data_IF_911282358047
#
_entry.id   IF_911282358047
#
_cell.length_a   1.000
_cell.length_b   1.000
_cell.length_c   1.000
_cell.angle_alpha   90.00
_cell.angle_beta   90.00
_cell.angle_gamma   90.00
#
_symmetry.space_group_name_H-M   'P 1'
#
loop_
_entity.id
_entity.type
_entity.pdbx_description
1 polymer ?
#
# COMPACT_ATOMS: atom_id res chain seq x y z
N UNK A 1 30.53 -41.65 -15.51
CA UNK A 1 29.75 -40.58 -14.51
C UNK A 1 28.55 -40.44 -15.69
N UNK A 2 27.36 -40.92 -15.41
CA UNK A 2 25.74 -40.49 -15.86
C UNK A 2 25.56 -39.27 -15.11
N UNK A 3 25.76 -38.37 -15.84
CA UNK A 3 24.89 -37.06 -15.42
C UNK A 3 23.29 -37.45 -14.73
N UNK A 4 23.03 -37.48 -14.22
CA UNK A 4 21.62 -37.88 -14.03
C UNK A 4 20.82 -36.12 -13.99
N UNK A 5 20.44 -35.95 -15.03
CA UNK A 5 19.64 -34.44 -15.16
C UNK A 5 18.11 -34.76 -14.26
N UNK A 6 18.71 -33.73 -13.19
CA UNK A 6 17.48 -33.43 -12.46
C UNK A 6 16.25 -33.09 -12.94
N UNK A 7 14.91 -33.78 -12.89
CA UNK A 7 13.88 -33.32 -13.83
C UNK A 7 13.63 -32.15 -13.25
N UNK A 8 13.17 -31.33 -14.13
CA UNK A 8 12.36 -29.72 -14.05
C UNK A 8 11.65 -29.59 -12.92
N UNK A 9 11.86 -28.84 -12.48
CA UNK A 9 10.89 -28.61 -10.98
C UNK A 9 9.46 -28.42 -11.92
N UNK A 10 8.60 -28.90 -11.08
CA UNK A 10 6.89 -28.53 -11.25
C UNK A 10 6.57 -27.23 -11.42
N UNK A 11 6.28 -26.70 -12.62
CA UNK A 11 5.35 -24.85 -12.56
C UNK A 11 4.40 -25.17 -11.41
N UNK A 12 3.77 -25.56 -10.92
CA UNK A 12 2.51 -25.51 -9.76
C UNK A 12 3.21 -26.77 -8.93
N UNK A 13 2.93 -26.48 -7.23
CA UNK A 13 2.42 -27.35 -6.46
C UNK A 13 1.67 -27.93 -6.37
N UNK A 14 1.68 -29.02 -5.87
CA UNK A 14 0.53 -30.04 -5.68
C UNK A 14 -0.78 -29.64 -4.79
N UNK A 15 -0.53 -28.62 -4.13
CA UNK A 15 -1.21 -27.96 -3.16
C UNK A 15 -1.91 -26.84 -4.39
N UNK A 16 -1.04 -26.47 -5.12
CA UNK A 16 -2.09 -25.05 -6.21
C UNK A 16 -2.84 -25.97 -6.89
N UNK A 17 -2.75 -27.24 -7.42
CA UNK A 17 -2.84 -27.92 -8.69
C UNK A 17 -4.53 -28.28 -7.93
N UNK A 18 -4.14 -29.07 -6.69
CA UNK A 18 -5.45 -29.28 -6.08
C UNK A 18 -6.59 -28.27 -5.55
N UNK A 19 -5.59 -27.26 -5.32
CA UNK A 19 -6.68 -25.92 -5.25
C UNK A 19 -7.26 -25.62 -6.42
N UNK A 20 -6.91 -25.63 -7.51
CA UNK A 20 -7.53 -25.15 -8.35
C UNK A 20 -8.93 -25.96 -9.23
N UNK A 21 -8.18 -27.20 -9.03
CA UNK A 21 -9.10 -28.46 -9.66
C UNK A 21 -10.33 -28.69 -8.84
N UNK A 22 -10.15 -28.82 -7.18
CA UNK A 22 -10.85 -29.51 -6.33
C UNK A 22 -11.47 -28.58 -5.44
N UNK A 23 -12.58 -28.95 -5.39
CA UNK A 23 -13.35 -27.79 -4.05
C UNK A 23 -14.13 -28.98 -2.95
N UNK A 24 -13.99 -27.84 -1.91
CA UNK A 24 -14.75 -29.54 -0.63
C UNK A 24 -16.13 -29.68 -1.22
N UNK A 25 -16.56 -31.03 -0.85
CA UNK A 25 -17.94 -30.88 -1.18
C UNK A 25 -18.85 -30.17 0.02
N UNK A 26 -20.21 -30.14 -0.17
CA UNK A 26 -20.86 -30.13 1.43
C UNK A 26 -21.97 -30.77 1.24
N UNK A 27 -22.82 -31.07 2.42
CA UNK A 27 -23.84 -31.28 2.88
C UNK A 27 -24.86 -30.95 2.47
N UNK A 28 -26.34 -31.45 3.20
CA UNK A 28 -27.23 -30.78 3.23
C UNK A 28 -27.50 -29.69 3.74
N UNK A 29 -26.43 -29.47 4.48
CA UNK A 29 -27.10 -28.26 5.72
C UNK A 29 -25.67 -27.26 5.27
N UNK A 30 -25.36 -27.40 3.76
CA UNK A 30 -24.01 -26.33 3.38
C UNK A 30 -22.69 -26.72 4.35
N UNK A 31 -22.79 -27.59 5.22
CA UNK A 31 -21.51 -27.36 6.28
C UNK A 31 -20.45 -28.26 4.90
N UNK A 32 -18.89 -28.20 4.93
CA UNK A 32 -18.00 -29.01 4.06
C UNK A 32 -17.49 -29.98 5.05
N UNK A 33 -17.42 -30.92 4.29
CA UNK A 33 -17.20 -32.47 4.39
C UNK A 33 -15.77 -32.38 4.24
N UNK A 34 -14.80 -32.01 4.95
CA UNK A 34 -13.47 -32.21 4.69
C UNK A 34 -12.79 -33.12 4.26
N UNK A 35 -13.52 -34.27 4.19
CA UNK A 35 -12.67 -35.54 3.74
C UNK A 35 -13.05 -35.96 1.68
N UNK A 36 -13.85 -35.24 1.29
CA UNK A 36 -14.31 -35.20 -0.06
C UNK A 36 -14.42 -33.91 -0.61
N UNK A 37 -13.74 -34.05 -1.92
CA UNK A 37 -13.53 -33.04 -3.06
C UNK A 37 -13.74 -33.18 -4.14
N UNK A 38 -14.78 -32.49 -5.05
CA UNK A 38 -15.43 -32.97 -6.15
C UNK A 38 -14.46 -31.63 -6.64
N UNK A 39 -14.04 -32.65 -8.12
CA UNK A 39 -13.30 -32.08 -9.19
C UNK A 39 -13.88 -31.23 -9.60
N UNK A 40 -13.46 -30.50 -11.16
CA UNK A 40 -14.28 -29.75 -11.66
C UNK A 40 -14.66 -30.35 -12.88
N UNK A 41 -14.07 -31.46 -13.24
CA UNK A 41 -14.78 -32.80 -14.14
C UNK A 41 -15.95 -33.66 -13.61
N UNK A 42 -16.60 -32.86 -11.85
CA UNK A 42 -17.66 -33.84 -11.67
C UNK A 42 -17.32 -34.60 -10.41
N UNK A 43 -15.71 -35.41 -10.84
CA UNK A 43 -15.49 -36.80 -9.94
C UNK A 43 -14.91 -35.97 -8.12
N UNK A 44 -15.55 -37.28 -7.64
CA UNK A 44 -15.88 -36.79 -5.86
C UNK A 44 -14.52 -38.02 -6.12
N UNK A 45 -13.62 -37.20 -5.21
CA UNK A 45 -12.13 -38.10 -4.51
C UNK A 45 -12.31 -37.69 -2.98
N UNK A 46 -12.03 -38.99 -2.25
CA UNK A 46 -11.91 -38.93 -0.68
C UNK A 46 -9.92 -38.80 -0.33
N UNK A 47 -9.88 -38.08 0.39
CA UNK A 47 -8.91 -37.53 0.54
C UNK A 47 -8.97 -38.31 2.14
N UNK A 48 -8.12 -39.20 2.64
CA UNK A 48 -7.82 -39.46 3.93
C UNK A 48 -6.34 -38.85 4.66
N UNK A 49 -6.09 -38.69 5.82
CA UNK A 49 -5.35 -37.82 6.09
C UNK A 49 -3.58 -38.08 6.34
N UNK A 50 -3.54 -39.67 5.55
CA UNK A 50 -2.36 -39.96 5.75
C UNK A 50 -1.74 -40.00 4.45
N UNK A 51 -2.16 -39.67 3.59
CA UNK A 51 -1.99 -39.72 1.78
C UNK A 51 -1.25 -37.98 1.31
N UNK A 52 -1.61 -37.13 1.85
CA UNK A 52 -1.33 -35.40 1.21
C UNK A 52 -2.22 -35.52 0.17
N UNK A 53 -1.88 -34.68 -0.68
CA UNK A 53 -2.29 -34.19 -1.89
C UNK A 53 -2.25 -35.33 -3.11
N UNK A 54 -1.22 -36.65 -2.85
CA UNK A 54 -0.93 -37.52 -4.34
C UNK A 54 -2.36 -38.49 -4.99
N UNK A 55 -3.36 -38.58 -4.34
CA UNK A 55 -4.89 -39.16 -4.61
C UNK A 55 -5.25 -38.30 -6.19
N UNK A 56 -5.11 -37.12 -5.06
CA UNK A 56 -5.83 -35.98 -6.00
C UNK A 56 -4.99 -35.57 -7.68
N UNK A 57 -3.67 -35.05 -7.14
CA UNK A 57 -2.67 -35.31 -8.22
C UNK A 57 -2.99 -36.13 -9.26
N UNK A 58 -2.85 -37.24 -8.92
CA UNK A 58 -2.72 -38.66 -9.89
C UNK A 58 -4.39 -38.70 -10.21
N UNK A 59 -5.52 -38.12 -10.25
CA UNK A 59 -6.77 -38.13 -11.22
C UNK A 59 -6.53 -36.52 -11.59
N UNK A 60 -5.87 -35.51 -11.18
CA UNK A 60 -5.17 -34.29 -12.45
C UNK A 60 -4.37 -35.23 -13.52
N UNK A 61 -3.70 -35.55 -13.29
CA UNK A 61 -2.81 -36.24 -14.63
C UNK A 61 -3.05 -37.17 -15.51
N UNK A 62 -4.14 -37.85 -14.87
CA UNK A 62 -5.00 -38.85 -15.41
C UNK A 62 -6.03 -38.37 -15.89
N UNK A 63 -6.86 -37.53 -16.07
CA UNK A 63 -7.96 -36.81 -16.41
C UNK A 63 -8.08 -35.51 -16.88
N UNK A 64 -6.83 -34.68 -16.47
CA UNK A 64 -6.45 -33.73 -16.97
C UNK A 64 -4.80 -33.25 -17.39
N UNK A 65 -4.87 -33.88 -18.51
CA UNK A 65 -2.75 -34.25 -18.79
C UNK A 65 -2.71 -32.46 -19.15
N UNK A 66 -3.16 -31.94 -19.19
CA UNK A 66 -3.13 -30.20 -19.94
C UNK A 66 -3.17 -29.27 -18.77
N UNK A 67 -3.37 -29.96 -17.87
CA UNK A 67 -3.60 -28.90 -16.75
C UNK A 67 -2.68 -27.92 -16.11
N UNK A 68 -1.52 -28.06 -16.98
CA UNK A 68 -0.36 -26.63 -16.60
C UNK A 68 -0.88 -25.76 -17.24
N UNK A 69 -1.10 -25.83 -18.89
CA UNK A 69 -1.71 -24.96 -19.41
C UNK A 69 -2.96 -24.19 -19.03
N UNK A 70 -3.44 -25.00 -18.68
CA UNK A 70 -5.47 -24.41 -18.44
C UNK A 70 -4.65 -24.05 -17.15
N UNK A 71 -4.21 -24.17 -16.09
CA UNK A 71 -4.22 -23.19 -15.12
C UNK A 71 -3.10 -22.02 -15.39
N UNK A 72 -2.24 -21.90 -16.14
CA UNK A 72 -1.79 -20.56 -16.59
C UNK A 72 -2.66 -19.64 -17.21
N UNK A 73 -3.38 -20.54 -18.25
CA UNK A 73 -4.32 -19.60 -19.04
C UNK A 73 -5.91 -19.17 -17.88
N UNK A 74 -6.02 -19.80 -16.73
CA UNK A 74 -7.39 -19.51 -15.93
C UNK A 74 -7.38 -17.98 -15.36
N UNK A 75 -8.63 -17.35 -16.08
CA UNK A 75 -8.49 -16.33 -15.19
C UNK A 75 -9.20 -16.05 -13.97
N UNK A 76 -9.23 -15.14 -13.09
CA UNK A 76 -9.38 -14.89 -11.53
C UNK A 76 -10.87 -14.86 -11.52
N UNK A 77 -11.72 -15.03 -12.81
CA UNK A 77 -13.26 -15.18 -12.80
C UNK A 77 -13.53 -17.01 -12.71
N UNK A 78 -12.51 -17.65 -13.61
CA UNK A 78 -12.80 -19.28 -13.73
C UNK A 78 -12.21 -19.98 -12.31
N UNK A 79 -11.18 -19.44 -11.43
CA UNK A 79 -10.80 -19.94 -10.36
C UNK A 79 -11.52 -19.46 -9.27
N UNK A 80 -12.36 -18.28 -9.01
CA UNK A 80 -13.05 -18.12 -8.36
C UNK A 80 -12.29 -17.80 -7.27
N UNK A 81 -11.13 -17.47 -6.71
CA UNK A 81 -10.10 -16.63 -6.27
C UNK A 81 -8.94 -17.09 -6.42
N UNK A 82 -7.82 -15.60 -6.60
CA UNK A 82 -6.50 -15.72 -7.00
C UNK A 82 -6.05 -16.28 -5.44
N UNK A 83 -6.48 -16.58 -4.72
CA UNK A 83 -5.73 -16.68 -3.05
C UNK A 83 -4.95 -18.07 -3.89
N UNK A 84 -5.46 -19.27 -4.57
CA UNK A 84 -5.07 -20.30 -4.34
C UNK A 84 -3.57 -20.28 -5.57
N UNK A 85 -3.31 -19.37 -6.11
CA UNK A 85 -1.95 -18.96 -6.85
C UNK A 85 -1.07 -18.10 -6.04
N UNK A 86 -1.42 -17.44 -4.95
CA UNK A 86 -0.59 -16.89 -4.27
C UNK A 86 -0.05 -17.31 -3.11
N UNK A 87 1.48 -17.54 -3.18
CA UNK A 87 1.98 -17.79 -1.99
C UNK A 87 1.62 -17.45 -0.63
N UNK A 88 1.20 -18.75 0.01
CA UNK A 88 0.49 -18.30 1.66
C UNK A 88 1.42 -17.49 2.28
N UNK A 89 3.38 -17.39 2.31
CA UNK A 89 3.61 -16.45 2.55
C UNK A 89 3.69 -14.67 2.56
N UNK A 90 3.31 -14.81 1.44
CA UNK A 90 2.85 -13.54 0.27
C UNK A 90 1.94 -13.03 0.89
N UNK A 91 0.29 -13.70 1.08
CA UNK A 91 -0.87 -13.55 1.97
C UNK A 91 -0.34 -12.91 2.87
N UNK A 92 0.13 -13.63 3.81
CA UNK A 92 0.85 -13.37 5.25
C UNK A 92 1.25 -11.86 5.63
N UNK A 93 2.36 -11.71 4.41
CA UNK A 93 3.06 -10.50 4.53
C UNK A 93 2.20 -9.16 4.22
N UNK A 94 1.07 -9.60 2.88
CA UNK A 94 0.04 -8.57 2.88
C UNK A 94 -1.05 -8.16 3.65
N UNK A 95 -1.46 -9.06 4.68
CA UNK A 95 -2.03 -9.26 5.44
C UNK A 95 -1.84 -8.30 7.20
N UNK A 96 -0.55 -8.54 6.73
CA UNK A 96 0.39 -7.66 8.26
C UNK A 96 0.86 -5.95 7.22
N UNK A 97 0.81 -5.81 6.63
CA UNK A 97 1.08 -4.46 6.03
C UNK A 97 -0.09 -3.80 6.57
N UNK A 98 -1.41 -4.84 5.55
CA UNK A 98 -2.59 -3.78 5.58
C UNK A 98 -3.11 -3.32 7.17
N UNK A 99 -3.27 -4.40 7.86
CA UNK A 99 -3.16 -3.77 9.57
C UNK A 99 -2.06 -2.76 10.16
N UNK A 100 -0.50 -3.07 9.67
CA UNK A 100 0.11 -1.95 10.43
C UNK A 100 -0.23 -0.44 9.41
N UNK A 101 -0.52 -0.52 8.34
CA UNK A 101 -0.87 0.85 7.52
C UNK A 101 -2.24 1.07 7.86
N UNK A 102 -3.06 0.57 7.92
CA UNK A 102 -4.37 0.83 7.83
C UNK A 102 -4.90 1.70 9.35
N UNK A 103 -4.15 0.36 10.17
CA UNK A 103 -4.87 0.99 11.90
C UNK A 103 -3.18 2.00 12.34
N UNK A 104 -2.22 2.44 11.64
CA UNK A 104 -1.14 3.76 11.77
C UNK A 104 -0.07 2.43 13.28
N UNK A 105 -0.30 1.66 13.19
CA UNK A 105 0.85 0.96 14.29
C UNK A 105 2.29 0.79 14.04
N UNK A 106 3.07 0.67 15.20
CA UNK A 106 4.22 0.44 15.15
C UNK A 106 4.85 -0.59 14.11
N UNK A 107 5.79 -0.48 12.95
CA UNK A 107 6.24 -1.91 12.15
C UNK A 107 6.56 -3.14 13.43
N UNK A 108 6.54 -2.72 14.58
CA UNK A 108 7.45 -3.79 15.62
C UNK A 108 6.33 -4.57 16.21
N UNK A 109 5.06 -3.69 16.25
CA UNK A 109 3.52 -4.64 16.33
C UNK A 109 3.42 -6.59 16.01
N UNK A 110 4.29 -6.33 14.66
CA UNK A 110 3.86 -7.64 13.82
C UNK A 110 4.56 -8.69 14.94
N UNK A 111 5.72 -8.15 15.50
CA UNK A 111 6.18 -8.99 16.35
C UNK A 111 5.72 -9.35 17.88
N UNK A 112 4.66 -9.11 18.61
CA UNK A 112 4.21 -8.30 19.41
C UNK A 112 3.15 -9.75 19.79
N UNK A 113 3.54 -9.90 21.44
CA UNK A 113 2.44 -10.89 21.70
C UNK A 113 1.37 -11.46 21.93
N UNK A 114 0.98 -9.87 21.86
CA UNK A 114 -0.72 -9.92 22.05
C UNK A 114 -0.86 -10.06 20.21
N UNK A 115 -0.49 -9.51 19.48
CA UNK A 115 -0.86 -9.98 17.50
C UNK A 115 -0.27 -11.07 17.61
N UNK A 116 0.32 -11.62 18.42
CA UNK A 116 0.69 -13.44 17.77
C UNK A 116 -0.44 -14.61 18.50
N UNK A 117 -0.96 -13.79 19.92
CA UNK A 117 -2.37 -14.37 20.45
C UNK A 117 -3.64 -13.87 19.81
N UNK A 118 -4.06 -12.89 19.08
CA UNK A 118 -5.26 -12.52 19.04
C UNK A 118 -5.26 -12.17 17.14
N UNK A 119 -4.32 -12.52 16.41
CA UNK A 119 -4.53 -12.53 14.60
C UNK A 119 -4.19 -13.66 14.16
N UNK A 120 -5.09 -14.14 13.29
CA UNK A 120 -4.68 -15.52 12.13
C UNK A 120 -3.69 -15.29 11.49
N UNK A 121 -2.91 -14.26 11.72
CA UNK A 121 -1.32 -14.14 10.53
C UNK A 121 -0.23 -14.50 11.22
N UNK A 122 0.28 -16.06 10.21
CA UNK A 122 1.62 -16.24 10.65
C UNK A 122 2.84 -14.98 11.71
N UNK A 123 3.20 -15.27 12.93
CA UNK A 123 4.38 -14.36 13.23
C UNK A 123 5.55 -14.06 12.24
N UNK A 124 5.59 -12.96 11.89
CA UNK A 124 6.87 -12.16 10.90
C UNK A 124 7.76 -11.79 12.16
N UNK A 125 9.27 -11.64 11.34
CA UNK A 125 9.41 -10.01 11.67
C UNK A 125 9.60 -8.71 11.79
N UNK A 126 10.29 -7.85 11.60
CA UNK A 126 9.91 -6.08 11.55
C UNK A 126 10.55 -6.43 10.25
N UNK A 127 11.72 -6.97 10.51
CA UNK A 127 13.14 -6.79 9.22
C UNK A 127 12.47 -7.55 7.92
N UNK A 128 11.43 -8.70 8.28
CA UNK A 128 10.77 -9.02 7.18
C UNK A 128 9.66 -8.53 6.68
N UNK A 129 8.70 -7.49 7.55
CA UNK A 129 7.68 -6.93 6.99
C UNK A 129 8.23 -5.15 5.99
N UNK A 130 10.07 -4.94 6.61
CA UNK A 130 10.43 -3.62 6.19
C UNK A 130 10.76 -4.39 4.72
N UNK A 131 11.43 -5.01 4.62
CA UNK A 131 11.96 -5.62 3.42
C UNK A 131 10.85 -5.83 2.19
N UNK A 132 9.56 -6.23 3.14
CA UNK A 132 8.41 -6.33 2.11
C UNK A 132 7.77 -5.15 1.43
N UNK A 133 7.83 -4.25 2.62
CA UNK A 133 7.41 -3.10 2.25
C UNK A 133 7.81 -1.97 1.44
N UNK A 134 9.56 -2.06 1.17
CA UNK A 134 10.43 -2.04 0.34
C UNK A 134 10.15 -2.52 -0.92
N UNK A 135 9.66 -3.85 -0.98
CA UNK A 135 9.38 -4.76 -2.12
C UNK A 135 8.19 -3.88 -3.04
N UNK A 136 6.93 -3.75 -2.79
CA UNK A 136 5.86 -3.32 -2.79
C UNK A 136 6.07 -1.39 -2.93
N UNK A 137 7.16 -1.08 -2.28
CA UNK A 137 7.37 0.64 -2.86
C UNK A 137 8.07 0.17 -4.26
N UNK A 138 8.92 -0.43 -4.36
CA UNK A 138 9.47 -1.03 -5.74
C UNK A 138 8.62 -1.05 -6.87
N UNK A 139 7.67 -2.03 -6.36
CA UNK A 139 6.63 -2.20 -7.29
C UNK A 139 5.82 -1.16 -7.56
N UNK A 140 5.48 -0.16 -6.76
CA UNK A 140 4.34 0.83 -7.06
C UNK A 140 5.20 2.07 -7.91
N UNK A 141 6.15 2.11 -7.48
CA UNK A 141 7.36 3.07 -8.29
C UNK A 141 7.05 2.72 -9.75
N UNK A 142 7.37 1.49 -9.84
CA UNK A 142 7.53 0.85 -11.51
C UNK A 142 6.26 1.09 -12.42
N UNK A 143 5.24 0.57 -11.44
CA UNK A 143 3.47 0.83 -12.20
C UNK A 143 3.26 2.46 -12.51
N UNK A 144 3.93 3.26 -11.61
CA UNK A 144 3.71 4.94 -11.41
C UNK A 144 5.13 5.24 -13.00
N UNK A 145 5.58 5.21 -13.23
CA UNK A 145 6.57 4.87 -13.92
C UNK A 145 6.31 4.42 -15.44
N UNK A 146 5.25 3.27 -15.71
CA UNK A 146 5.23 2.98 -16.59
C UNK A 146 3.71 3.69 -17.30
N UNK A 147 2.76 4.36 -16.23
CA UNK A 147 1.75 4.91 -16.90
C UNK A 147 2.14 6.49 -16.66
N UNK A 148 3.08 7.08 -16.36
CA UNK A 148 3.43 8.28 -16.29
C UNK A 148 3.76 8.93 -18.42
N UNK A 149 3.49 9.87 -18.77
CA UNK A 149 3.34 10.48 -20.10
C UNK A 149 4.46 11.23 -19.76
N UNK A 150 5.09 11.56 -21.48
CA UNK A 150 6.09 12.14 -21.51
C UNK A 150 6.33 13.54 -21.23
N UNK A 151 4.63 13.97 -20.50
CA UNK A 151 4.85 15.37 -20.48
C UNK A 151 3.57 15.02 -19.62
N UNK A 152 3.64 15.62 -17.72
CA UNK A 152 2.92 15.37 -16.68
C UNK A 152 3.08 16.88 -15.86
N UNK A 153 2.40 17.46 -15.04
CA UNK A 153 2.28 18.14 -14.35
C UNK A 153 3.07 18.30 -12.88
N UNK A 154 3.74 18.69 -12.17
CA UNK A 154 3.81 18.35 -10.81
C UNK A 154 2.92 19.34 -9.85
N UNK A 155 2.70 18.55 -8.91
CA UNK A 155 1.84 19.30 -7.75
C UNK A 155 2.70 18.73 -6.55
N UNK A 156 2.31 20.25 -6.07
CA UNK A 156 3.27 20.38 -4.47
C UNK A 156 2.20 20.48 -3.34
N UNK A 157 2.07 19.89 -2.65
CA UNK A 157 1.23 19.86 -1.43
C UNK A 157 2.56 20.57 -0.03
N UNK A 158 2.28 21.00 1.17
CA UNK A 158 2.96 21.56 1.70
C UNK A 158 2.16 21.62 3.22
N UNK A 159 2.62 21.38 4.51
CA UNK A 159 2.08 21.65 5.52
C UNK A 159 3.12 21.53 6.99
N UNK A 160 2.57 21.48 8.19
CA UNK A 160 3.18 21.64 8.86
C UNK A 160 2.63 21.19 10.10
N UNK A 161 3.17 20.15 10.82
CA UNK A 161 3.41 19.04 11.79
C UNK A 161 4.26 19.39 12.66
N UNK A 162 3.55 19.47 14.46
CA UNK A 162 4.53 19.06 15.40
C UNK A 162 5.89 20.28 14.74
N UNK A 163 6.20 21.05 14.52
CA UNK A 163 6.82 22.16 14.38
C UNK A 163 8.13 21.54 12.82
N UNK A 164 7.40 20.58 12.40
CA UNK A 164 8.06 20.02 11.31
C UNK A 164 7.15 20.61 10.04
N UNK A 165 7.82 21.22 9.25
CA UNK A 165 7.18 21.21 7.64
C UNK A 165 7.71 20.05 6.78
N UNK A 166 6.51 19.40 6.03
CA UNK A 166 6.48 18.56 5.19
C UNK A 166 5.90 18.99 3.57
N UNK A 167 6.84 18.28 2.88
CA UNK A 167 6.39 18.30 1.57
C UNK A 167 6.01 17.16 0.98
N UNK A 168 5.16 16.74 0.07
CA UNK A 168 4.57 15.99 -1.01
C UNK A 168 4.92 16.56 -2.26
N UNK A 169 5.04 15.64 -3.37
CA UNK A 169 5.30 15.87 -4.44
C UNK A 169 4.07 14.63 -5.14
N UNK A 170 3.30 15.43 -5.88
CA UNK A 170 2.66 14.26 -6.81
C UNK A 170 3.01 14.49 -8.37
N UNK A 171 3.09 13.32 -9.29
CA UNK A 171 2.39 13.61 -10.73
C UNK A 171 1.23 13.94 -10.99
N UNK A 172 0.89 14.80 -11.85
CA UNK A 172 -0.35 15.04 -12.18
C UNK A 172 -0.56 14.80 -13.90
N UNK A 173 -1.55 14.10 -14.16
CA UNK A 173 -1.61 13.95 -15.79
C UNK A 173 -2.94 13.53 -15.91
N UNK A 174 -3.51 12.89 -16.87
CA UNK A 174 -4.61 12.58 -17.29
C UNK A 174 -4.90 11.24 -18.09
N UNK A 175 -5.44 10.37 -17.95
CA UNK A 175 -5.72 9.18 -18.64
C UNK A 175 -6.92 8.57 -19.02
N UNK A 176 -7.93 8.71 -20.14
CA UNK A 176 -9.17 8.66 -20.77
C UNK A 176 -9.86 9.37 -19.67
N UNK A 177 -9.37 10.60 -19.68
CA UNK A 177 -10.40 12.27 -19.04
C UNK A 177 -10.30 11.45 -17.85
N UNK A 178 -9.76 11.06 -17.14
CA UNK A 178 -9.29 10.79 -15.30
C UNK A 178 -7.91 11.16 -15.39
N UNK A 179 -8.21 12.07 -14.40
CA UNK A 179 -7.24 13.15 -13.69
C UNK A 179 -6.53 11.67 -12.75
N UNK A 180 -5.16 11.96 -12.71
CA UNK A 180 -4.60 10.71 -11.81
C UNK A 180 -3.52 11.86 -11.05
N UNK A 181 -3.00 11.27 -9.50
CA UNK A 181 -2.30 12.46 -9.23
C UNK A 181 -1.63 11.04 -8.31
N UNK A 182 -0.85 10.28 -8.66
CA UNK A 182 0.16 9.81 -7.47
C UNK A 182 1.39 10.27 -6.90
N UNK A 183 1.00 9.61 -5.59
CA UNK A 183 2.50 10.76 -4.54
C UNK A 183 3.89 9.88 -5.28
N UNK A 184 5.01 10.84 -5.23
CA UNK A 184 6.10 10.62 -5.88
C UNK A 184 6.89 10.41 -4.76
N UNK A 185 6.65 11.41 -3.61
CA UNK A 185 7.78 11.50 -2.58
C UNK A 185 6.92 12.47 -1.73
N UNK A 186 7.50 12.38 -0.46
CA UNK A 186 6.98 12.79 0.70
C UNK A 186 8.01 12.93 1.40
N UNK A 187 8.66 14.11 2.16
CA UNK A 187 9.46 14.38 3.07
C UNK A 187 9.55 15.60 4.08
N UNK A 188 10.04 15.12 5.40
CA UNK A 188 10.27 16.79 6.00
C UNK A 188 11.15 17.51 5.17
N UNK A 189 11.08 18.76 5.36
CA UNK A 189 12.28 20.13 5.09
C UNK A 189 13.06 19.78 6.60
N UNK A 190 14.63 19.51 6.47
CA UNK A 190 15.31 19.52 7.58
C UNK A 190 15.06 21.42 7.69
N UNK A 191 15.47 21.17 9.13
CA UNK A 191 15.44 22.82 9.58
C UNK A 191 16.64 22.87 10.05
N UNK A 192 17.90 21.95 10.17
CA UNK A 192 18.77 21.86 10.56
C UNK A 192 20.00 21.94 9.61
N UNK A 193 20.83 23.34 9.51
CA UNK A 193 22.51 23.11 9.16
C UNK A 193 22.97 21.78 9.92
N UNK A 194 22.93 20.69 8.95
CA UNK A 194 24.01 19.28 10.00
C UNK A 194 24.69 18.60 8.86
N UNK A 195 25.51 18.94 8.52
CA UNK A 195 26.78 18.16 7.26
C UNK A 195 26.90 16.82 6.95
N UNK A 196 25.91 15.79 7.92
CA UNK A 196 26.17 14.65 8.35
C UNK A 196 25.38 13.59 7.58
N UNK A 197 25.68 13.47 5.65
CA UNK A 197 25.29 12.18 5.68
C UNK A 197 24.28 11.20 5.00
N UNK A 198 24.13 10.44 3.99
CA UNK A 198 23.55 9.01 3.59
C UNK A 198 21.95 8.57 3.15
N UNK A 199 21.43 9.44 2.93
CA UNK A 199 20.61 9.54 2.26
C UNK A 199 20.34 10.32 0.62
N UNK A 200 21.31 10.30 -0.17
CA UNK A 200 21.86 10.87 -1.03
C UNK A 200 21.18 11.75 -2.11
N UNK A 201 19.23 11.32 -2.69
CA UNK A 201 18.98 12.00 -3.81
C UNK A 201 17.91 12.40 -3.42
N UNK A 202 16.65 12.32 -2.86
CA UNK A 202 15.26 12.82 -3.10
C UNK A 202 15.46 13.40 -1.83
N UNK A 203 16.11 14.04 -0.53
CA UNK A 203 16.60 14.99 0.17
C UNK A 203 17.46 15.85 -0.44
N UNK A 204 18.32 15.44 -1.29
CA UNK A 204 19.17 16.28 -1.76
C UNK A 204 18.65 17.42 -2.54
N UNK A 205 17.83 16.85 -3.73
CA UNK A 205 16.89 17.41 -4.38
C UNK A 205 15.49 18.58 -3.90
N UNK A 206 15.37 17.75 -2.74
CA UNK A 206 14.04 18.91 -2.32
C UNK A 206 15.11 20.13 -1.73
N UNK A 207 16.11 19.35 -0.60
CA UNK A 207 17.17 20.78 0.06
C UNK A 207 17.70 21.86 -0.54
N UNK A 208 18.38 21.18 -2.00
CA UNK A 208 19.30 22.04 -3.16
C UNK A 208 17.65 22.92 -3.54
N UNK A 209 16.43 22.62 -3.70
CA UNK A 209 15.38 23.75 -4.12
C UNK A 209 14.83 24.43 -3.20
N UNK A 210 15.32 24.25 -2.08
CA UNK A 210 14.32 25.09 -0.95
C UNK A 210 15.33 26.14 -0.30
N UNK A 211 15.48 27.25 -0.64
CA UNK A 211 16.33 28.21 0.89
C UNK A 211 15.22 29.13 1.37
N UNK A 212 14.80 28.73 2.69
CA UNK A 212 14.48 29.16 3.98
C UNK A 212 13.45 30.39 3.97
N UNK A 213 12.92 30.24 2.81
CA UNK A 213 11.57 31.17 3.25
C UNK A 213 10.28 30.65 3.04
N UNK A 214 9.79 29.83 3.96
CA UNK A 214 8.52 29.46 4.31
C UNK A 214 7.37 30.08 4.49
N UNK A 215 6.75 29.29 2.97
CA UNK A 215 5.26 29.76 2.48
C UNK A 215 5.09 28.90 1.42
N UNK A 216 4.32 28.29 1.33
CA UNK A 216 3.89 26.90 0.33
C UNK A 216 3.73 27.74 -0.98
N UNK A 217 4.00 29.16 -1.20
CA UNK A 217 4.07 30.47 -2.66
C UNK A 217 5.52 30.67 -2.66
N UNK A 218 6.56 30.54 -2.02
CA UNK A 218 7.73 30.66 -2.04
C UNK A 218 8.51 29.62 -2.48
N UNK A 219 8.00 28.37 -2.10
CA UNK A 219 8.43 27.14 -2.70
C UNK A 219 8.25 26.57 -3.94
N UNK A 220 7.21 26.65 -4.23
CA UNK A 220 6.81 26.38 -5.66
C UNK A 220 6.96 27.34 -6.50
N UNK A 221 6.97 28.46 -6.56
CA UNK A 221 8.14 29.85 -6.97
C UNK A 221 9.21 29.29 -7.38
N UNK A 222 10.05 28.85 -6.83
CA UNK A 222 11.04 28.80 -6.45
C UNK A 222 11.97 27.22 -7.34
N UNK A 223 10.95 26.35 -7.71
CA UNK A 223 10.84 24.85 -7.78
C UNK A 223 10.69 25.53 -9.63
N UNK A 224 9.63 26.11 -9.58
CA UNK A 224 9.06 26.44 -11.26
C UNK A 224 10.28 27.67 -11.76
N UNK A 225 10.91 28.01 -11.11
CA UNK A 225 11.67 29.23 -11.74
C UNK A 225 12.98 28.30 -11.95
N UNK A 226 13.61 27.22 -10.94
CA UNK A 226 14.82 26.48 -11.21
C UNK A 226 14.38 25.26 -12.65
N UNK A 227 13.66 25.14 -12.37
CA UNK A 227 13.03 24.37 -13.87
C UNK A 227 12.23 24.90 -14.92
N UNK A 228 12.51 25.87 -14.61
CA UNK A 228 11.97 26.90 -16.49
C UNK A 228 10.99 26.62 -16.53
N UNK A 229 10.00 26.12 -15.98
CA UNK A 229 8.41 25.73 -15.76
C UNK A 229 7.28 26.85 -15.57
N UNK A 230 6.18 27.49 -16.82
CA UNK A 230 5.22 27.98 -15.81
C UNK A 230 4.40 27.24 -14.50
N UNK A 231 4.59 28.01 -13.61
CA UNK A 231 3.67 28.03 -12.45
C UNK A 231 2.06 28.42 -12.17
N UNK A 232 1.52 27.21 -12.32
CA UNK A 232 -0.08 27.48 -11.87
C UNK A 232 -0.15 27.71 -10.24
N UNK A 233 -0.56 29.17 -9.58
CA UNK A 233 -1.22 28.91 -8.02
C UNK A 233 -2.11 28.38 -7.84
N UNK A 234 -2.33 28.06 -6.67
CA UNK A 234 -3.09 27.27 -6.42
C UNK A 234 -4.54 27.64 -6.26
N UNK A 235 -5.63 27.67 -6.46
CA UNK A 235 -7.16 27.81 -6.51
C UNK A 235 -7.74 28.52 -4.34
N UNK A 236 -7.30 27.19 -4.27
CA UNK A 236 -8.00 27.37 -2.95
C UNK A 236 -6.92 28.47 -2.08
N UNK A 237 -5.65 28.91 -2.25
CA UNK A 237 -4.57 29.73 -1.79
C UNK A 237 -5.44 31.04 -1.83
N UNK A 238 -5.74 31.14 -3.68
CA UNK A 238 -6.49 32.57 -3.77
C UNK A 238 -7.65 32.90 -2.72
N UNK A 239 -8.38 31.73 -3.03
CA UNK A 239 -9.84 31.93 -2.24
C UNK A 239 -9.29 32.00 -0.43
N UNK A 240 -9.02 32.21 0.08
CA UNK A 240 -8.42 32.12 1.13
C UNK A 240 -8.03 33.23 1.70
N UNK A 241 -6.92 34.04 0.52
CA UNK A 241 -6.75 35.29 0.53
C UNK A 241 -7.58 36.67 0.36
N UNK A 242 -8.84 36.10 -0.63
CA UNK A 242 -10.10 36.84 -0.97
C UNK A 242 -10.66 36.60 0.71
N UNK A 243 -10.76 35.61 1.01
CA UNK A 243 -11.93 35.47 2.29
C UNK A 243 -10.91 35.76 3.39
N UNK A 244 -9.35 36.18 3.76
CA UNK A 244 -8.96 37.19 4.30
C UNK A 244 -9.36 38.39 4.30
N UNK A 245 -9.26 38.92 2.98
CA UNK A 245 -9.47 40.34 2.61
C UNK A 245 -10.88 40.69 3.19
N UNK A 246 -11.53 39.87 2.59
CA UNK A 246 -13.27 40.01 3.25
C UNK A 246 -13.56 39.87 4.73
N UNK A 247 -13.16 39.56 5.81
CA UNK A 247 -12.71 39.34 7.34
C UNK A 247 -11.99 40.23 7.43
N UNK A 248 -11.11 41.03 6.86
CA UNK A 248 -10.69 42.62 7.61
C UNK A 248 -11.59 43.37 8.15
N UNK A 249 -12.95 43.68 7.42
CA UNK A 249 -13.91 44.46 8.11
C UNK A 249 -14.09 43.81 9.62
N UNK A 250 -13.75 42.40 9.74
CA UNK A 250 -14.46 41.65 11.17
C UNK A 250 -13.57 41.69 12.16
N UNK A 251 -12.37 41.89 12.09
CA UNK A 251 -11.02 42.01 12.68
C UNK A 251 -11.17 42.03 14.15
N UNK A 252 -12.59 42.64 14.61
CA UNK A 252 -12.53 43.14 16.31
C UNK A 252 -13.17 41.31 16.69
N UNK A 253 -14.16 41.34 15.66
CA UNK A 253 -15.03 40.27 16.00
C UNK A 253 -14.20 38.72 16.26
N UNK A 254 -13.24 38.54 15.02
CA UNK A 254 -12.61 37.42 14.69
C UNK A 254 -11.43 37.48 16.38
N UNK A 255 -11.29 38.88 16.42
CA UNK A 255 -10.09 38.48 17.86
C UNK A 255 -10.94 38.04 18.88
N UNK A 256 -12.18 38.53 19.49
CA UNK A 256 -12.83 38.18 20.43
C UNK A 256 -13.27 36.93 20.34
N UNK A 257 -13.44 36.19 18.69
CA UNK A 257 -13.77 34.34 18.77
C UNK A 257 -12.51 33.86 19.01
N UNK A 258 -11.39 34.49 18.71
CA UNK A 258 -10.09 33.36 19.03
C UNK A 258 -9.75 34.00 20.38
N UNK A 259 -9.85 35.37 20.97
CA UNK A 259 -9.40 35.31 22.45
C UNK A 259 -10.60 34.04 23.10
N UNK A 260 -11.47 33.82 23.02
CA UNK A 260 -12.41 32.82 23.42
C UNK A 260 -11.85 31.54 23.19
N UNK A 261 -11.99 31.18 21.84
CA UNK A 261 -11.45 29.78 21.71
C UNK A 261 -10.18 29.49 21.88
N UNK A 262 -9.21 31.03 22.51
CA UNK A 262 -7.87 30.18 23.34
C UNK A 262 -8.78 29.88 24.74
N UNK A 263 -9.52 30.66 25.42
CA UNK A 263 -9.76 29.98 26.46
C UNK A 263 -10.50 29.04 26.87
N UNK A 264 -11.01 28.30 25.77
CA UNK A 264 -12.00 27.13 25.82
C UNK A 264 -10.99 26.14 25.72
N UNK A 265 -9.51 26.38 24.78
CA UNK A 265 -8.93 25.21 24.73
C UNK A 265 -7.85 24.90 25.93
N UNK A 266 -7.69 26.28 27.11
CA UNK A 266 -6.95 25.71 28.19
C UNK A 266 -8.35 25.58 29.06
N UNK A 267 -9.29 25.34 29.09
CA UNK A 267 -9.98 25.03 30.10
C UNK A 267 -10.29 22.85 29.92
N UNK A 268 -9.76 22.45 30.59
CA UNK A 268 -9.58 21.45 30.35
C UNK A 268 -10.19 20.92 31.79
N UNK A 269 -12.11 20.68 31.21
CA UNK A 269 -12.90 20.01 32.44
C UNK A 269 -12.45 18.36 32.77
N UNK A 270 -11.22 18.57 32.63
CA UNK A 270 -10.44 16.63 32.78
C UNK A 270 -11.11 16.31 34.48
N UNK A 271 -11.14 17.31 35.23
CA UNK A 271 -11.53 17.20 36.36
C UNK A 271 -12.99 16.65 36.79
N UNK A 272 -13.70 16.87 35.84
CA UNK A 272 -15.44 17.41 35.71
C UNK A 272 -16.20 15.66 35.20
N UNK A 273 -14.88 15.37 34.58
CA UNK A 273 -15.17 13.55 33.81
C UNK A 273 -14.90 12.56 34.74
N UNK A 274 -14.30 12.49 35.81
CA UNK A 274 -13.95 11.60 36.66
C UNK A 274 -15.32 11.44 37.85
#
# INVERSE_FOLDING_TARGET
MVRVTRPPNPSYTNAQVAGFYFRPCRDQDDEVILEYFRCRCGTVRKQTNRNGYSNLMQHVLHEHPDYEVVMLEATAAQTGSILNFIRHSSQNLFGWMVWIVQCNLPLSFCESREARRFFNLEPISEERLRAGMEGVVMAVERSIASELPASFGIMLDGWTHASEHYVAVFACHEINGSLKTPLLSMAPLLNEANDDLSDESHLDFLATMLPRDFGATTVNRRVATLMEVPLVGYASHRLNLAVQDDLAAHENDLAAVQALMIKLRTLTESAKLR
#
